data_IF_086410179374
#
_entry.id   IF_086410179374
#
_cell.length_a   1.000
_cell.length_b   1.000
_cell.length_c   1.000
_cell.angle_alpha   90.00
_cell.angle_beta   90.00
_cell.angle_gamma   90.00
#
_symmetry.space_group_name_H-M   'P 1'
#
loop_
_entity.id
_entity.type
_entity.pdbx_description
1 polymer ?
#
# COMPACT_ATOMS: atom_id res chain seq x y z
N UNK A 1 -16.07 -29.96 60.89
CA UNK A 1 -16.12 -30.62 59.95
C UNK A 1 -17.09 -30.54 58.86
N UNK A 2 -16.52 -29.76 57.40
CA UNK A 2 -17.52 -30.41 56.41
C UNK A 2 -16.79 -29.73 55.62
N UNK A 3 -15.44 -30.72 54.59
CA UNK A 3 -15.09 -30.26 53.74
C UNK A 3 -15.94 -30.95 52.46
N UNK A 4 -16.24 -29.86 50.98
CA UNK A 4 -17.22 -30.20 50.13
C UNK A 4 -16.27 -31.15 49.25
N UNK A 5 -16.88 -31.95 48.70
CA UNK A 5 -16.31 -32.73 47.78
C UNK A 5 -16.08 -32.20 46.30
N UNK A 6 -14.73 -31.86 45.97
CA UNK A 6 -14.40 -31.21 44.91
C UNK A 6 -14.55 -32.19 43.75
N UNK A 7 -15.64 -31.92 42.82
CA UNK A 7 -16.17 -33.24 41.95
C UNK A 7 -15.73 -32.80 40.92
N UNK A 8 -14.45 -33.47 40.99
CA UNK A 8 -13.58 -33.88 39.54
C UNK A 8 -14.40 -34.49 38.62
N UNK A 9 -14.44 -33.44 38.08
CA UNK A 9 -15.45 -33.37 36.38
C UNK A 9 -14.31 -34.67 35.47
N UNK A 10 -14.56 -35.79 35.07
CA UNK A 10 -13.71 -36.79 34.29
C UNK A 10 -13.73 -35.66 32.64
N UNK A 11 -12.51 -35.59 32.50
CA UNK A 11 -12.03 -34.47 31.07
C UNK A 11 -12.48 -35.80 30.61
N UNK A 12 -13.23 -35.89 29.34
CA UNK A 12 -13.24 -36.49 28.53
C UNK A 12 -12.18 -36.96 27.68
N UNK A 13 -11.49 -37.98 27.36
CA UNK A 13 -10.31 -38.61 26.75
C UNK A 13 -10.73 -37.69 25.55
N UNK A 14 -9.77 -36.87 24.92
CA UNK A 14 -9.65 -36.82 23.31
C UNK A 14 -9.15 -37.80 22.52
N UNK A 15 -10.42 -38.08 21.68
CA UNK A 15 -9.77 -39.25 20.79
C UNK A 15 -8.76 -38.81 20.00
N UNK A 16 -7.20 -38.99 19.89
CA UNK A 16 -6.18 -38.62 19.09
C UNK A 16 -6.33 -39.15 17.95
N UNK A 17 -6.95 -39.10 16.75
CA UNK A 17 -7.09 -39.59 15.80
C UNK A 17 -5.48 -39.28 14.85
N UNK A 18 -4.32 -40.79 14.68
CA UNK A 18 -3.44 -41.23 14.42
C UNK A 18 -3.55 -40.48 12.73
N UNK A 19 -3.30 -40.20 11.65
CA UNK A 19 -2.78 -40.14 10.47
C UNK A 19 -1.61 -39.69 9.55
N UNK A 20 -1.50 -41.01 8.71
CA UNK A 20 -0.04 -41.47 8.93
C UNK A 20 0.12 -40.21 7.22
N UNK A 21 1.15 -39.61 7.21
CA UNK A 21 1.98 -38.52 6.26
C UNK A 21 2.06 -39.45 5.37
N UNK A 22 0.66 -38.75 4.25
CA UNK A 22 1.28 -38.76 2.39
C UNK A 22 2.38 -38.54 1.85
N UNK A 23 2.83 -37.58 2.46
CA UNK A 23 4.06 -37.08 1.84
C UNK A 23 5.22 -36.33 2.86
N UNK A 24 6.40 -37.05 2.56
CA UNK A 24 7.53 -36.74 3.82
C UNK A 24 8.44 -35.95 3.37
N UNK A 25 8.38 -34.71 3.39
CA UNK A 25 9.18 -33.46 3.20
C UNK A 25 10.58 -33.63 4.63
N UNK A 26 11.36 -34.99 3.24
CA UNK A 26 12.93 -34.92 3.74
C UNK A 26 13.70 -34.13 3.67
N UNK A 27 13.74 -33.16 3.12
CA UNK A 27 14.82 -32.14 2.62
C UNK A 27 14.31 -30.57 3.85
N UNK A 28 15.38 -29.97 4.45
CA UNK A 28 15.21 -28.85 5.11
C UNK A 28 15.43 -28.19 3.91
N UNK A 29 14.61 -27.09 3.22
CA UNK A 29 14.83 -26.63 2.21
C UNK A 29 15.26 -25.00 3.34
N UNK A 30 16.32 -24.48 2.90
CA UNK A 30 17.13 -23.07 3.44
C UNK A 30 16.26 -21.72 2.96
N UNK A 31 15.59 -21.46 3.88
CA UNK A 31 14.37 -20.37 3.39
C UNK A 31 15.51 -18.63 3.02
N UNK A 32 15.96 -18.73 1.83
CA UNK A 32 16.46 -17.66 1.85
C UNK A 32 14.97 -16.10 1.28
N UNK A 33 15.45 -15.06 2.32
CA UNK A 33 14.44 -14.24 2.33
C UNK A 33 14.97 -13.24 1.28
N UNK A 34 15.83 -12.95 0.64
CA UNK A 34 16.27 -12.22 -0.24
C UNK A 34 16.42 -10.95 0.02
N UNK A 35 16.87 -10.15 1.52
CA UNK A 35 16.74 -9.60 2.21
C UNK A 35 18.30 -9.12 2.89
N UNK A 36 18.85 -9.93 2.43
CA UNK A 36 20.27 -9.87 3.06
C UNK A 36 21.28 -9.23 2.99
N UNK A 37 21.22 -8.61 1.65
CA UNK A 37 21.84 -7.72 1.07
C UNK A 37 21.18 -5.90 1.23
N UNK A 38 20.48 -6.06 2.03
CA UNK A 38 19.57 -5.01 2.05
C UNK A 38 20.14 -4.46 3.82
N UNK A 39 19.92 -2.97 3.57
CA UNK A 39 19.99 -2.72 5.22
C UNK A 39 18.31 -2.06 5.35
N UNK A 40 17.87 -2.42 7.01
CA UNK A 40 16.56 -1.82 7.39
C UNK A 40 16.93 -0.17 7.65
N UNK A 41 16.34 0.62 6.66
CA UNK A 41 16.00 2.76 7.31
C UNK A 41 14.87 2.71 8.18
N UNK A 42 13.72 2.13 7.50
CA UNK A 42 12.85 2.51 8.50
C UNK A 42 12.17 1.21 8.66
N UNK A 43 11.63 1.01 10.52
CA UNK A 43 10.71 -0.30 10.61
C UNK A 43 9.59 -0.12 11.46
N UNK A 44 8.42 0.13 11.16
CA UNK A 44 7.10 0.28 11.88
C UNK A 44 5.88 -0.83 11.65
N UNK A 45 5.03 -0.53 12.56
CA UNK A 45 4.10 -1.53 12.97
C UNK A 45 2.81 -0.46 11.45
N UNK A 46 2.35 -1.34 10.75
CA UNK A 46 0.99 -0.68 9.73
C UNK A 46 0.25 -1.86 9.38
N UNK A 47 -1.25 -0.94 8.97
CA UNK A 47 -2.60 -1.99 7.78
C UNK A 47 -2.23 -1.06 6.97
N UNK A 48 -1.64 -2.12 5.83
CA UNK A 48 -2.07 -1.78 4.41
C UNK A 48 -3.27 -2.00 3.67
N UNK A 49 -3.95 -0.96 3.17
CA UNK A 49 -5.41 -1.02 1.99
C UNK A 49 -4.73 -1.27 0.57
N UNK A 50 -5.82 -1.60 -0.08
CA UNK A 50 -5.94 -1.70 -1.96
C UNK A 50 -6.90 -1.15 -2.33
N UNK A 51 -7.12 -0.23 -2.93
CA UNK A 51 -8.44 0.65 -3.85
C UNK A 51 -9.01 -0.45 -5.14
N UNK A 52 -9.98 -1.19 -4.62
CA UNK A 52 -10.49 -1.86 -5.62
C UNK A 52 -11.04 -1.03 -6.76
N UNK A 53 -10.77 -0.40 -8.19
CA UNK A 53 -11.36 -0.01 -9.29
C UNK A 53 -12.55 -0.07 -9.56
N UNK A 54 -13.34 -1.43 -9.33
CA UNK A 54 -14.18 -2.42 -9.99
C UNK A 54 -15.29 -1.94 -8.90
N UNK A 55 -15.38 -2.25 -7.56
CA UNK A 55 -16.13 -2.08 -6.35
C UNK A 55 -16.13 -0.28 -5.83
N UNK A 56 -15.05 0.25 -6.22
CA UNK A 56 -14.82 1.60 -5.57
C UNK A 56 -14.65 1.53 -4.01
N UNK A 57 -13.45 0.61 -3.40
CA UNK A 57 -13.70 0.83 -2.23
C UNK A 57 -12.20 0.35 -1.71
N UNK A 58 -12.21 0.51 -0.65
CA UNK A 58 -10.87 -0.03 0.10
C UNK A 58 -10.90 -1.34 0.80
N UNK A 59 -9.88 -2.57 0.12
CA UNK A 59 -9.76 -3.48 0.66
C UNK A 59 -8.14 -3.64 1.56
N UNK A 60 -8.66 -4.39 2.59
CA UNK A 60 -7.60 -4.78 3.37
C UNK A 60 -6.77 -5.47 2.97
N UNK A 61 -5.56 -5.29 2.60
CA UNK A 61 -4.38 -6.16 1.74
C UNK A 61 -3.22 -6.92 2.64
N UNK A 62 -2.80 -6.10 3.98
CA UNK A 62 -2.13 -6.92 5.22
C UNK A 62 -2.18 -6.16 6.25
N UNK A 63 -1.78 -6.60 7.60
CA UNK A 63 -1.52 -5.98 8.48
C UNK A 63 0.24 -6.91 8.97
N UNK A 64 1.09 -6.21 9.32
CA UNK A 64 2.46 -6.35 9.36
C UNK A 64 3.22 -4.95 9.90
N UNK A 65 4.52 -5.21 9.55
CA UNK A 65 5.50 -4.48 9.83
C UNK A 65 6.08 -4.21 8.35
N UNK A 66 5.81 -2.43 8.24
CA UNK A 66 6.74 -1.89 6.97
C UNK A 66 8.03 -1.66 7.34
N UNK A 67 8.68 -1.98 6.42
CA UNK A 67 10.16 -2.00 5.88
C UNK A 67 10.80 -1.38 4.96
N UNK A 68 11.20 -0.05 5.52
CA UNK A 68 12.33 0.63 3.68
C UNK A 68 13.21 -0.20 4.07
N UNK A 69 14.03 -1.25 2.79
CA UNK A 69 15.53 -1.59 3.21
C UNK A 69 15.93 -1.21 1.91
N UNK A 70 17.13 -0.68 1.75
CA UNK A 70 18.51 -0.19 1.45
C UNK A 70 18.91 -1.29 0.83
N UNK A 71 19.36 -1.20 -0.78
CA UNK A 71 20.58 -1.85 -1.01
C UNK A 71 21.29 -1.54 -0.98
N UNK A 72 22.89 -2.57 0.33
CA UNK A 72 24.00 -2.12 0.27
C UNK A 72 25.23 -1.80 -1.12
N UNK A 73 24.71 -2.03 -1.83
CA UNK A 73 25.64 -1.70 -3.31
C UNK A 73 24.91 -1.05 -3.86
N UNK A 74 24.02 -1.09 -4.61
CA UNK A 74 22.65 -0.25 -5.63
C UNK A 74 22.53 0.95 -4.53
N UNK A 75 22.85 1.67 -3.76
CA UNK A 75 21.83 2.18 -2.57
C UNK A 75 20.66 2.57 -2.91
N UNK A 76 19.89 1.80 -3.82
CA UNK A 76 18.37 2.38 -4.23
C UNK A 76 17.26 1.18 -2.94
N UNK A 77 16.81 2.42 -2.55
CA UNK A 77 15.73 1.80 -1.64
C UNK A 77 14.39 1.15 -1.73
N UNK A 78 13.79 0.00 -1.13
CA UNK A 78 12.42 -0.71 -1.70
C UNK A 78 11.57 -0.49 -0.33
N UNK A 79 10.35 -0.50 -0.64
CA UNK A 79 9.54 -0.89 0.39
C UNK A 79 9.08 -2.51 0.28
N UNK A 80 9.05 -2.98 1.45
CA UNK A 80 8.75 -4.10 1.91
C UNK A 80 7.79 -4.20 2.91
N UNK A 81 6.82 -4.91 2.79
CA UNK A 81 5.79 -5.48 3.77
C UNK A 81 5.30 -6.70 4.06
N UNK A 82 5.59 -7.36 5.34
CA UNK A 82 4.88 -8.78 4.97
C UNK A 82 3.54 -8.92 6.12
N UNK A 83 2.87 -10.08 6.06
CA UNK A 83 1.72 -10.37 6.86
C UNK A 83 2.29 -10.92 7.99
N UNK A 84 1.42 -10.96 9.43
CA UNK A 84 1.62 -11.26 10.23
C UNK A 84 1.28 -12.93 10.20
N UNK A 85 2.04 -13.52 10.99
CA UNK A 85 1.81 -15.52 11.17
C UNK A 85 2.10 -15.98 9.73
N UNK A 86 1.74 -15.23 8.35
CA UNK A 86 1.92 -15.80 7.03
C UNK A 86 3.28 -15.92 6.26
N UNK A 87 3.61 -14.56 6.86
CA UNK A 87 4.81 -13.52 6.61
C UNK A 87 4.92 -13.79 4.96
N UNK A 88 3.84 -13.66 4.13
CA UNK A 88 3.32 -13.56 3.34
C UNK A 88 3.76 -12.18 2.83
N UNK A 89 4.54 -11.42 1.62
CA UNK A 89 4.47 -10.13 1.11
C UNK A 89 3.04 -9.63 1.02
N UNK A 90 2.94 -8.66 0.94
CA UNK A 90 1.87 -7.17 0.91
C UNK A 90 1.91 -6.47 0.52
N UNK A 91 3.16 -5.58 0.07
CA UNK A 91 3.42 -4.90 -0.53
C UNK A 91 5.84 -5.24 -1.07
N UNK A 92 5.72 -4.72 -2.09
CA UNK A 92 7.42 -5.15 -2.45
C UNK A 92 7.53 -4.38 -3.81
N UNK A 93 7.89 -2.57 -3.76
CA UNK A 93 8.20 -2.03 -4.94
C UNK A 93 9.21 -1.15 -4.23
N UNK A 94 9.85 -0.64 -5.25
CA UNK A 94 10.71 0.49 -5.47
C UNK A 94 10.21 1.89 -4.98
N UNK A 95 10.76 2.90 -4.55
CA UNK A 95 10.48 4.32 -4.14
C UNK A 95 10.77 4.86 -4.97
N UNK A 96 9.69 4.89 -6.13
CA UNK A 96 9.86 6.15 -7.51
C UNK A 96 9.69 7.58 -6.86
N UNK A 97 10.35 8.49 -8.16
CA UNK A 97 10.75 10.00 -7.95
C UNK A 97 8.95 10.33 -8.03
N UNK A 98 8.29 9.53 -8.70
CA UNK A 98 7.06 10.03 -9.12
C UNK A 98 5.70 9.36 -8.16
N UNK A 99 6.44 9.11 -7.26
CA UNK A 99 5.47 8.73 -5.83
C UNK A 99 5.01 10.01 -5.12
N UNK A 100 3.87 9.82 -4.68
CA UNK A 100 3.59 10.38 -3.44
C UNK A 100 2.61 10.91 -2.54
N UNK A 101 3.16 10.96 -1.44
CA UNK A 101 2.33 9.97 -0.33
C UNK A 101 0.97 11.50 -0.25
N UNK A 102 -0.28 11.33 -0.38
CA UNK A 102 -1.40 11.88 -0.20
C UNK A 102 -1.68 11.73 0.92
N UNK A 103 -2.51 12.76 2.01
CA UNK A 103 -3.01 12.46 2.97
C UNK A 103 -4.23 12.30 2.53
N UNK A 104 -5.05 11.19 3.41
CA UNK A 104 -6.55 10.80 3.37
C UNK A 104 -7.59 11.28 4.04
N UNK A 105 -8.66 11.28 3.39
CA UNK A 105 -9.97 12.75 3.94
C UNK A 105 -10.22 12.08 4.99
N UNK A 106 -10.01 12.63 5.98
CA UNK A 106 -10.34 12.44 7.57
C UNK A 106 -9.75 11.27 8.20
N UNK A 107 -8.36 10.81 7.71
CA UNK A 107 -7.44 10.35 9.08
C UNK A 107 -6.11 11.00 8.79
N UNK A 108 -5.31 11.58 9.70
CA UNK A 108 -4.34 12.32 10.27
C UNK A 108 -3.01 11.33 10.26
N UNK A 109 -3.91 9.94 10.23
CA UNK A 109 -2.14 8.64 10.78
C UNK A 109 -2.51 8.11 9.62
N UNK A 110 -2.81 8.18 8.46
CA UNK A 110 -2.93 7.69 7.18
C UNK A 110 -2.02 8.41 5.54
N UNK A 111 -1.91 7.55 4.63
CA UNK A 111 -0.70 7.97 3.65
C UNK A 111 -1.47 7.50 2.48
N UNK A 112 -1.53 7.72 1.09
CA UNK A 112 -2.44 7.12 0.31
C UNK A 112 -1.32 7.25 -0.88
N UNK A 113 -0.94 6.35 -1.75
CA UNK A 113 0.20 6.76 -2.63
C UNK A 113 -0.11 5.65 -4.07
N UNK A 114 0.19 6.74 -4.95
CA UNK A 114 -0.11 5.11 -5.87
C UNK A 114 1.09 4.26 -6.70
N UNK A 115 1.10 3.18 -7.14
CA UNK A 115 2.69 2.32 -7.06
C UNK A 115 2.38 2.15 -8.99
N UNK A 116 3.25 1.94 -9.64
CA UNK A 116 2.75 1.62 -11.02
C UNK A 116 3.40 0.31 -11.18
N UNK A 117 4.19 -0.72 -10.80
CA UNK A 117 4.44 -1.92 -10.17
C UNK A 117 4.64 -2.64 -9.22
N UNK A 118 3.96 -3.34 -8.39
CA UNK A 118 3.71 -3.66 -6.81
C UNK A 118 4.21 -5.50 -7.21
N UNK A 119 5.69 -5.84 -6.96
CA UNK A 119 5.89 -7.39 -7.01
C UNK A 119 5.33 -7.68 -5.97
N UNK A 120 4.24 -7.85 -4.88
CA UNK A 120 3.87 -8.52 -3.84
C UNK A 120 3.23 -9.69 -4.22
N UNK A 121 2.84 -9.76 -5.62
CA UNK A 121 1.77 -10.82 -6.56
C UNK A 121 2.86 -10.99 -7.82
N UNK A 122 2.74 -11.92 -8.65
CA UNK A 122 2.88 -11.90 -9.89
C UNK A 122 1.88 -12.59 -10.51
N UNK A 123 1.59 -11.82 -12.09
CA UNK A 123 2.83 -10.86 -12.38
C UNK A 123 2.91 -8.99 -12.09
N UNK A 124 3.16 -8.25 -11.71
CA UNK A 124 3.23 -7.19 -11.86
C UNK A 124 2.32 -6.37 -11.52
N UNK A 125 1.62 -5.60 -10.79
CA UNK A 125 0.14 -4.78 -10.72
C UNK A 125 0.53 -3.60 -10.16
N UNK A 126 -0.18 -2.22 -11.57
CA UNK A 126 -0.09 -1.43 -10.79
C UNK A 126 -1.32 -1.14 -9.93
N UNK A 127 -1.03 -0.45 -8.44
CA UNK A 127 -2.07 -0.69 -7.49
C UNK A 127 -2.38 1.04 -6.34
N UNK A 128 -3.48 1.45 -6.61
CA UNK A 128 -3.41 2.59 -5.23
C UNK A 128 -3.37 2.02 -4.36
N UNK A 129 -2.06 2.12 -3.39
CA UNK A 129 -2.31 1.68 -1.72
C UNK A 129 -2.52 3.05 -0.54
N UNK A 130 -3.56 2.47 0.53
CA UNK A 130 -3.29 2.89 1.45
C UNK A 130 -2.83 2.78 2.83
N UNK A 131 -1.86 3.35 3.27
CA UNK A 131 -0.84 2.59 4.34
C UNK A 131 -1.68 3.42 5.85
N UNK A 132 -2.11 2.66 7.08
CA UNK A 132 -2.66 3.24 7.85
C UNK A 132 -1.49 2.61 9.01
N UNK A 133 -1.16 4.11 10.53
CA UNK A 133 -0.35 3.39 11.42
C UNK A 133 -1.57 3.51 12.53
N UNK A 134 -0.55 2.91 13.77
CA UNK A 134 -1.52 3.49 14.79
C UNK A 134 -0.73 4.31 15.39
N UNK A 135 -1.71 5.45 16.01
CA UNK A 135 -0.89 6.32 16.98
C UNK A 135 -0.51 5.92 17.94
N UNK A 136 0.91 5.21 18.07
CA UNK A 136 1.82 5.29 19.32
C UNK A 136 1.83 6.76 19.50
N UNK A 137 0.80 7.14 20.91
CA UNK A 137 1.43 7.80 21.99
C UNK A 137 2.48 7.72 22.71
N UNK A 138 4.05 7.49 21.70
CA UNK A 138 5.25 7.06 22.46
C UNK A 138 5.71 8.61 22.96
N UNK A 139 4.64 9.59 23.72
CA UNK A 139 5.23 10.04 24.64
C UNK A 139 5.24 9.28 25.98
N UNK A 140 6.58 9.25 26.27
CA UNK A 140 6.63 9.41 27.77
C UNK A 140 6.33 10.90 28.28
N UNK A 141 5.59 10.64 29.09
CA UNK A 141 4.47 11.26 29.70
C UNK A 141 5.26 12.42 30.17
N UNK A 142 6.30 12.97 29.72
CA UNK A 142 7.08 14.46 29.94
C UNK A 142 7.18 14.86 29.10
N UNK A 143 6.73 14.88 27.38
CA UNK A 143 6.54 15.99 26.57
C UNK A 143 5.65 17.22 26.82
N UNK A 144 5.22 17.40 28.72
CA UNK A 144 4.57 18.70 28.37
C UNK A 144 4.82 20.13 28.28
N UNK A 145 5.81 20.19 27.37
CA UNK A 145 6.42 21.50 27.27
C UNK A 145 6.81 22.04 26.15
N UNK A 146 6.35 21.66 24.81
CA UNK A 146 6.30 22.22 23.35
C UNK A 146 5.54 21.45 22.58
N UNK A 147 4.57 22.19 22.53
CA UNK A 147 4.00 22.60 21.43
C UNK A 147 3.82 22.26 20.06
N UNK A 148 5.05 23.06 19.59
CA UNK A 148 5.60 23.07 18.51
C UNK A 148 6.58 21.18 17.82
N UNK A 149 7.00 20.96 19.01
CA UNK A 149 7.60 19.75 18.62
C UNK A 149 6.50 18.31 18.35
N UNK A 150 5.62 18.64 18.72
CA UNK A 150 4.20 17.32 18.76
C UNK A 150 3.99 16.76 17.22
N UNK A 151 4.00 17.63 16.57
CA UNK A 151 3.62 17.33 14.84
C UNK A 151 4.48 16.79 14.00
N UNK A 152 5.95 16.18 14.90
CA UNK A 152 7.19 15.45 14.23
C UNK A 152 6.78 13.92 14.92
N UNK A 153 6.29 14.03 16.12
CA UNK A 153 6.11 12.83 17.15
C UNK A 153 5.22 11.89 16.04
N UNK A 154 4.35 11.93 15.27
CA UNK A 154 2.92 10.86 14.70
C UNK A 154 3.63 9.97 13.96
N UNK A 155 3.74 8.23 14.28
CA UNK A 155 4.31 7.47 13.54
C UNK A 155 4.01 7.97 11.93
N UNK A 156 2.86 8.25 11.51
CA UNK A 156 2.41 8.86 10.02
C UNK A 156 3.76 10.06 9.81
N UNK A 157 4.00 10.55 10.29
CA UNK A 157 4.49 11.62 9.80
C UNK A 157 6.41 11.28 9.51
N UNK A 158 6.53 10.50 10.65
CA UNK A 158 7.78 9.39 10.27
C UNK A 158 8.40 8.67 9.27
N UNK A 159 7.30 8.15 9.12
CA UNK A 159 7.03 7.20 7.65
C UNK A 159 7.17 8.25 6.62
N UNK A 160 6.26 9.55 6.68
CA UNK A 160 6.22 10.26 5.39
C UNK A 160 8.01 10.94 5.56
N UNK A 161 8.57 11.18 6.47
CA UNK A 161 10.16 11.86 6.30
C UNK A 161 10.81 10.99 6.01
N UNK A 162 10.82 9.65 5.96
CA UNK A 162 11.95 8.58 6.26
C UNK A 162 11.37 8.13 4.57
N UNK A 163 10.46 7.95 3.86
CA UNK A 163 10.16 7.74 2.29
C UNK A 163 10.21 8.97 1.79
N UNK A 164 10.39 10.07 1.85
CA UNK A 164 11.04 11.20 0.85
C UNK A 164 12.36 11.43 1.18
N UNK A 165 12.56 10.95 2.70
CA UNK A 165 14.55 10.78 2.11
C UNK A 165 14.75 9.71 1.50
N UNK A 166 13.86 8.80 1.56
CA UNK A 166 14.27 7.57 0.37
C UNK A 166 14.23 7.49 -1.15
N UNK A 167 12.90 8.25 -1.60
CA UNK A 167 12.49 8.88 -2.65
C UNK A 167 14.03 9.75 -3.16
N UNK A 168 14.89 10.67 -2.25
CA UNK A 168 15.76 11.63 -2.49
C UNK A 168 16.80 11.21 -3.15
N UNK A 169 17.44 9.63 -1.98
CA UNK A 169 17.84 8.68 -2.12
C UNK A 169 18.26 8.37 -3.70
N UNK A 170 16.91 7.63 -3.81
CA UNK A 170 16.68 6.74 -4.97
C UNK A 170 17.10 8.13 -6.33
N UNK A 171 16.07 9.47 -6.05
CA UNK A 171 16.82 10.02 -7.49
C UNK A 171 17.81 10.81 -7.36
N UNK A 172 18.72 10.97 -6.58
CA UNK A 172 20.00 11.20 -6.88
C UNK A 172 21.03 9.83 -7.47
N UNK A 173 20.52 8.68 -7.57
CA UNK A 173 21.28 7.58 -7.35
C UNK A 173 21.02 7.55 -9.29
N UNK A 174 19.41 7.57 -9.60
CA UNK A 174 19.02 7.32 -10.93
C UNK A 174 19.83 8.98 -11.65
N UNK A 175 19.92 10.20 -11.64
CA UNK A 175 20.51 11.17 -11.64
C UNK A 175 21.53 10.78 -12.95
N UNK A 176 22.50 9.94 -13.01
CA UNK A 176 23.66 9.85 -13.56
C UNK A 176 23.43 8.48 -14.61
N UNK A 177 23.36 9.59 -15.63
CA UNK A 177 23.48 9.14 -17.42
C UNK A 177 21.94 7.94 -17.43
N UNK A 178 21.47 8.29 -18.57
CA UNK A 178 20.55 7.46 -19.52
C UNK A 178 21.02 7.05 -20.08
N UNK A 179 21.32 6.03 -20.33
CA UNK A 179 21.87 5.02 -21.52
C UNK A 179 20.89 4.76 -22.22
N UNK A 180 19.99 5.23 -22.74
CA UNK A 180 18.90 4.83 -23.87
C UNK A 180 19.15 4.91 -25.32
N UNK A 181 19.93 3.93 -25.61
CA UNK A 181 20.32 4.09 -27.65
C UNK A 181 18.57 3.79 -27.75
N UNK A 182 18.45 5.00 -28.32
CA UNK A 182 16.79 4.94 -28.65
C UNK A 182 16.18 4.35 -30.08
N UNK A 183 14.95 3.90 -30.26
CA UNK A 183 14.75 4.62 -31.62
C UNK A 183 12.91 5.53 -31.43
N UNK A 184 12.89 6.66 -31.49
CA UNK A 184 12.12 7.91 -31.91
C UNK A 184 11.42 7.06 -32.92
N UNK A 185 9.69 7.12 -32.90
CA UNK A 185 9.60 7.57 -34.16
C UNK A 185 7.87 8.33 -33.63
N UNK A 186 8.28 9.72 -33.76
CA UNK A 186 7.72 10.70 -33.87
C UNK A 186 5.90 11.30 -34.21
N UNK A 187 4.81 12.07 -33.51
CA UNK A 187 3.76 12.51 -33.96
C UNK A 187 3.67 12.98 -35.20
N UNK A 188 2.09 12.46 -35.77
CA UNK A 188 1.55 13.95 -35.94
C UNK A 188 -0.47 13.20 -36.62
N UNK A 189 -0.79 13.63 -36.20
CA UNK A 189 -1.95 14.54 -37.11
C UNK A 189 -3.18 14.40 -36.27
N UNK A 190 -3.58 15.93 -36.13
CA UNK A 190 -4.75 16.42 -35.58
C UNK A 190 -5.42 17.51 -36.96
N UNK A 191 -6.47 17.22 -37.61
CA UNK A 191 -7.17 18.53 -38.15
C UNK A 191 -7.36 18.93 -39.58
N UNK A 192 -8.35 18.51 -40.41
CA UNK A 192 -8.73 18.86 -41.01
C UNK A 192 -9.56 18.16 -42.47
N UNK A 193 -11.02 19.03 -41.90
CA UNK A 193 -11.90 18.82 -42.78
C UNK A 193 -13.64 19.43 -42.26
N UNK A 194 -14.11 20.34 -42.32
CA UNK A 194 -13.98 21.16 -44.11
C UNK A 194 -15.71 21.21 -43.96
N UNK A 195 -16.14 22.50 -42.97
CA UNK A 195 -17.89 23.08 -43.63
C UNK A 195 -17.95 23.08 -44.91
N UNK A 196 -19.20 23.20 -45.61
CA UNK A 196 -20.19 23.45 -45.87
C UNK A 196 -21.43 22.93 -46.68
N UNK A 197 -22.63 22.91 -46.62
CA UNK A 197 -23.83 23.83 -47.18
C UNK A 197 -24.73 24.41 -46.32
N UNK A 198 -25.20 25.40 -46.97
CA UNK A 198 -26.56 26.07 -46.21
C UNK A 198 -28.10 25.80 -46.40
N UNK A 199 -29.06 26.64 -45.93
CA UNK A 199 -30.77 26.88 -46.27
C UNK A 199 -31.59 25.71 -45.75
N UNK A 200 -33.00 26.51 -45.48
CA UNK A 200 -33.17 27.16 -44.73
C UNK A 200 -34.58 26.90 -43.53
N UNK A 201 -34.96 27.75 -43.52
CA UNK A 201 -36.41 28.27 -42.11
C UNK A 201 -37.84 27.60 -42.63
N UNK A 202 -38.32 26.98 -41.34
CA UNK A 202 -39.91 27.81 -40.90
C UNK A 202 -39.86 26.80 -39.48
N UNK A 203 -40.83 27.52 -38.85
CA UNK A 203 -40.90 27.23 -37.46
C UNK A 203 -42.34 26.76 -36.95
N UNK A 204 -42.42 25.53 -36.50
CA UNK A 204 -44.07 25.10 -36.15
C UNK A 204 -44.38 25.30 -34.77
N UNK A 205 -45.25 25.65 -34.79
CA UNK A 205 -46.16 25.47 -33.28
C UNK A 205 -46.68 24.34 -33.08
N UNK A 206 -47.05 24.30 -31.51
CA UNK A 206 -47.77 23.51 -30.71
C UNK A 206 -48.38 24.42 -30.02
N UNK A 207 -49.74 24.43 -29.50
CA UNK A 207 -50.83 24.95 -28.54
C UNK A 207 -50.80 23.74 -27.12
N UNK A 208 -50.54 23.98 -26.28
CA UNK A 208 -50.95 23.24 -24.95
C UNK A 208 -52.11 24.52 -24.52
N UNK A 209 -53.21 23.66 -24.31
CA UNK A 209 -54.06 24.52 -23.96
C UNK A 209 -55.11 23.60 -22.74
N UNK A 210 -55.52 24.19 -21.61
CA UNK A 210 -55.91 24.10 -20.28
C UNK A 210 -54.84 23.64 -19.32
N UNK A 211 -55.03 24.07 -17.78
CA UNK A 211 -56.22 24.21 -17.27
C UNK A 211 -55.94 25.03 -16.10
N UNK A 212 -56.89 26.17 -15.45
CA UNK A 212 -56.56 26.70 -14.19
C UNK A 212 -57.95 25.99 -13.49
N UNK A 213 -57.10 26.03 -12.02
CA UNK A 213 -58.55 25.78 -10.89
C UNK A 213 -57.53 26.49 -9.69
#
# INVERSE_FOLDING_TARGET
MSEEPNVLVPREEETDVHFEPVIKLTEQVELKTYEEDEIVRFKMRAKLFRFDTGSSEWKERGTGDVRLLEHKETKKTRLVMRRDKTLKVCANHVISAEMRLQPNIGSDRSWVWKVAADYSESPPTSETLAIRFANSDSGSFTCAFLILLALTCTDAAQFKTAFEDAQKSNIALTGGAPEVNGEESTEEEKQRIGKTDEKTEEPEKKEEDKKDE
#
